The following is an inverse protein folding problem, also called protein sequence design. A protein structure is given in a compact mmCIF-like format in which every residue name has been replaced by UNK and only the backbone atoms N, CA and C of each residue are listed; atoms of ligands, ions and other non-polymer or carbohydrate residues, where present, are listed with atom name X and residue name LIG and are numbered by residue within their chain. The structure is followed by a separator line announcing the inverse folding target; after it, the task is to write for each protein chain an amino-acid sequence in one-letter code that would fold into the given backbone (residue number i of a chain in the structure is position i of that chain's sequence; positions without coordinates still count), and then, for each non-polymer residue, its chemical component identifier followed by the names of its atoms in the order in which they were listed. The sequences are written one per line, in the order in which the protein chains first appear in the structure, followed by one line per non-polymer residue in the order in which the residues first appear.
data_IF_555480083145
#
_entry.id   IF_555480083145
#
_cell.length_a   1.000
_cell.length_b   1.000
_cell.length_c   1.000
_cell.angle_alpha   90.00
_cell.angle_beta   90.00
_cell.angle_gamma   90.00
#
_symmetry.space_group_name_H-M   'P 1'
#
loop_
_entity.id
_entity.type
_entity.pdbx_description
1 polymer ?
#
# COMPACT_ATOMS: atom_id res chain seq x y z
N UNK A 1 1.58 -4.73 -12.84
CA UNK A 1 1.34 -5.50 -11.96
C UNK A 1 2.72 -6.00 -10.93
N UNK A 2 3.90 -6.50 -11.11
CA UNK A 2 5.09 -6.08 -9.87
C UNK A 2 4.99 -5.08 -9.18
N UNK A 3 4.63 -3.88 -9.86
CA UNK A 3 4.81 -2.46 -9.00
C UNK A 3 6.44 -2.06 -8.99
N UNK A 4 6.95 -2.89 -10.39
CA UNK A 4 8.72 -2.27 -10.03
C UNK A 4 9.09 -1.16 -11.06
N UNK A 5 8.19 -1.14 -12.21
CA UNK A 5 9.02 0.15 -13.13
C UNK A 5 8.48 1.36 -12.14
N UNK A 6 8.51 1.54 -10.87
CA UNK A 6 8.76 2.62 -10.44
C UNK A 6 9.46 4.25 -10.31
N UNK A 7 8.43 5.59 -10.87
CA UNK A 7 9.65 6.33 -11.15
C UNK A 7 8.62 7.68 -11.71
N UNK A 8 9.05 8.78 -11.51
CA UNK A 8 8.73 10.12 -11.69
C UNK A 8 7.90 10.32 -13.17
N UNK A 9 7.45 10.86 -13.67
CA UNK A 9 7.84 11.41 -15.37
C UNK A 9 6.80 12.78 -15.52
N UNK A 10 7.41 13.79 -15.46
CA UNK A 10 7.62 15.11 -16.02
C UNK A 10 6.65 15.36 -14.51
N UNK A 11 7.26 15.16 -13.15
CA UNK A 11 6.55 15.61 -11.86
C UNK A 11 5.83 14.76 -11.46
N UNK A 12 4.71 13.68 -12.00
CA UNK A 12 3.78 12.76 -11.45
C UNK A 12 4.05 11.47 -11.36
N UNK A 13 4.10 10.96 -10.60
CA UNK A 13 4.34 9.63 -10.23
C UNK A 13 3.60 8.65 -11.35
N UNK A 14 4.80 8.02 -11.90
CA UNK A 14 4.11 7.14 -13.15
C UNK A 14 3.75 7.47 -14.51
N UNK A 15 4.13 9.04 -14.16
CA UNK A 15 3.43 9.86 -15.41
C UNK A 15 1.88 10.47 -15.54
N UNK A 16 1.67 10.79 -16.83
CA UNK A 16 0.24 11.18 -17.13
C UNK A 16 -0.35 10.19 -17.11
N UNK A 17 -1.51 9.78 -16.53
CA UNK A 17 -2.43 9.05 -16.37
C UNK A 17 -3.24 8.64 -15.73
N UNK A 18 -4.37 8.26 -15.11
CA UNK A 18 -4.61 7.48 -14.11
C UNK A 18 -4.72 6.07 -13.58
N UNK A 19 -4.99 5.71 -12.90
CA UNK A 19 -5.50 4.05 -12.95
C UNK A 19 -4.00 3.33 -13.95
N UNK A 20 -2.93 3.73 -14.54
CA UNK A 20 -1.54 2.86 -15.12
C UNK A 20 -0.30 3.15 -13.95
N UNK A 21 0.15 2.12 -14.42
CA UNK A 21 1.82 2.23 -13.99
C UNK A 21 2.90 2.83 -15.11
N UNK A 22 3.84 3.06 -14.83
CA UNK A 22 4.61 3.16 -16.21
C UNK A 22 5.24 2.64 -17.21
N UNK A 23 4.68 1.21 -17.24
CA UNK A 23 4.70 -0.02 -18.19
C UNK A 23 3.85 0.67 -19.33
N UNK A 24 2.57 0.71 -18.77
CA UNK A 24 1.65 1.13 -19.64
C UNK A 24 1.20 2.38 -20.05
N UNK A 25 2.43 3.34 -19.90
CA UNK A 25 2.48 5.18 -20.16
C UNK A 25 2.82 4.73 -21.33
N UNK A 26 2.18 4.82 -22.68
CA UNK A 26 2.59 4.72 -23.99
C UNK A 26 3.21 6.39 -24.37
N UNK A 27 3.48 6.26 -25.20
CA UNK A 27 4.24 7.93 -26.08
C UNK A 27 3.36 8.79 -26.32
N UNK A 28 2.38 7.91 -27.04
CA UNK A 28 1.41 8.79 -27.84
C UNK A 28 0.43 9.80 -26.81
N UNK A 29 0.60 9.77 -25.47
CA UNK A 29 0.43 10.75 -24.37
C UNK A 29 1.06 11.78 -24.29
N UNK A 30 2.05 12.19 -24.95
CA UNK A 30 2.91 12.92 -24.93
C UNK A 30 2.79 13.94 -26.64
N UNK A 31 3.26 15.26 -26.77
CA UNK A 31 3.27 15.67 -28.07
C UNK A 31 4.96 15.98 -28.52
N UNK A 32 4.65 15.62 -29.89
CA UNK A 32 6.13 15.62 -30.81
C UNK A 32 6.79 16.91 -30.22
N UNK A 33 8.25 16.81 -29.79
CA UNK A 33 8.72 17.81 -29.36
C UNK A 33 8.98 17.70 -27.95
N UNK A 34 8.24 17.09 -27.39
CA UNK A 34 7.79 17.41 -25.72
C UNK A 34 9.08 16.91 -25.21
N UNK A 35 9.89 17.54 -24.06
CA UNK A 35 10.60 17.03 -23.19
C UNK A 35 10.18 16.53 -22.21
N UNK A 36 10.23 15.11 -21.81
CA UNK A 36 10.09 14.02 -20.90
C UNK A 36 11.04 14.06 -19.73
N UNK A 37 10.74 14.42 -18.79
CA UNK A 37 11.98 14.38 -17.10
C UNK A 37 11.64 13.19 -16.69
N UNK A 38 12.48 12.81 -16.47
CA UNK A 38 12.42 11.12 -15.85
C UNK A 38 13.00 10.99 -14.35
N UNK A 39 12.71 10.67 -13.64
CA UNK A 39 13.51 10.92 -11.93
C UNK A 39 13.09 9.45 -11.09
N UNK A 40 13.95 9.16 -10.60
CA UNK A 40 13.68 8.18 -9.23
C UNK A 40 12.66 9.04 -8.56
N UNK A 41 12.10 7.53 -7.78
CA UNK A 41 11.33 8.22 -6.16
C UNK A 41 11.49 9.38 -5.12
N UNK A 42 11.09 9.94 -4.98
CA UNK A 42 11.37 11.15 -4.10
C UNK A 42 10.81 11.15 -2.53
N UNK A 43 11.55 10.28 -1.80
CA UNK A 43 11.15 9.66 -0.81
C UNK A 43 12.52 9.60 0.06
N UNK A 44 12.57 9.91 1.24
CA UNK A 44 14.07 9.69 2.57
C UNK A 44 13.57 8.34 2.53
N UNK A 45 12.54 7.57 2.62
CA UNK A 45 12.25 6.33 2.91
C UNK A 45 12.61 4.95 1.70
N UNK A 46 12.70 5.79 0.22
CA UNK A 46 12.94 5.33 -1.02
C UNK A 46 14.53 5.76 -0.99
N UNK A 47 15.50 5.05 -0.52
CA UNK A 47 17.29 5.92 -0.99
C UNK A 47 17.35 5.41 -2.17
N UNK A 48 17.73 6.33 -2.92
CA UNK A 48 18.12 5.94 -4.37
C UNK A 48 19.28 4.83 -4.55
N UNK A 49 19.70 4.15 -5.12
CA UNK A 49 20.40 3.26 -5.31
C UNK A 49 21.64 3.59 -6.12
N UNK A 50 21.20 3.73 -7.36
CA UNK A 50 21.42 4.56 -9.27
C UNK A 50 20.71 4.33 -10.10
N UNK A 51 20.83 5.45 -10.72
CA UNK A 51 19.81 5.87 -11.77
C UNK A 51 18.43 6.04 -11.39
N UNK A 52 17.49 5.50 -11.80
CA UNK A 52 15.62 5.15 -11.80
C UNK A 52 15.33 4.35 -10.12
N UNK A 53 16.44 3.83 -9.76
CA UNK A 53 16.38 2.09 -8.50
C UNK A 53 16.57 2.87 -7.78
N UNK A 54 15.50 2.60 -6.62
CA UNK A 54 15.41 2.87 -5.67
C UNK A 54 15.60 1.68 -4.57
N UNK A 55 15.20 1.41 -2.95
CA UNK A 55 15.42 0.65 -2.51
C UNK A 55 14.07 0.73 -1.21
N UNK A 56 13.00 -0.24 -1.67
CA UNK A 56 11.69 -0.63 -1.36
C UNK A 56 11.50 -1.40 -0.18
N UNK A 57 12.63 -2.05 0.17
CA UNK A 57 12.74 -3.29 1.41
C UNK A 57 11.64 -2.48 2.63
N UNK A 58 11.72 -1.41 2.70
CA UNK A 58 10.82 -0.79 3.78
C UNK A 58 9.83 -1.90 3.55
N UNK A 59 8.99 -1.31 2.53
CA UNK A 59 7.91 -2.12 2.48
C UNK A 59 7.60 -3.94 2.91
N UNK A 60 9.03 -4.50 2.69
CA UNK A 60 8.45 -5.71 2.95
C UNK A 60 9.23 -6.20 4.40
N UNK A 61 9.63 -5.03 5.14
CA UNK A 61 9.75 -5.41 6.34
C UNK A 61 8.73 -4.85 7.36
N UNK A 62 7.30 -3.98 6.34
CA UNK A 62 6.40 -3.57 6.96
C UNK A 62 5.46 -4.60 6.90
N UNK A 63 5.27 -5.80 5.60
CA UNK A 63 4.37 -6.47 5.60
C UNK A 63 4.87 -7.54 7.03
N UNK A 64 6.17 -7.82 7.04
CA UNK A 64 6.81 -9.02 7.57
C UNK A 64 5.92 -8.90 9.64
N UNK A 65 5.93 -7.68 9.42
CA UNK A 65 5.61 -7.37 11.09
C UNK A 65 3.99 -7.73 11.06
N UNK A 66 3.51 -7.83 10.14
CA UNK A 66 1.83 -8.19 10.75
C UNK A 66 0.98 -8.17 9.05
N UNK A 67 1.67 -8.66 8.20
CA UNK A 67 0.78 -8.65 7.34
C UNK A 67 0.82 -9.84 7.01
N UNK A 68 0.51 -10.90 7.45
CA UNK A 68 0.10 -12.46 7.62
C UNK A 68 -1.23 -12.92 8.61
N UNK A 69 -1.28 -13.74 8.37
CA UNK A 69 -2.30 -14.50 8.87
C UNK A 69 -1.43 -16.07 9.75
N UNK A 70 -1.54 -16.30 10.84
CA UNK A 70 -1.43 -17.37 11.45
C UNK A 70 -2.16 -18.47 12.02
N UNK A 71 -1.89 -19.17 10.41
CA UNK A 71 -3.06 -20.73 10.76
C UNK A 71 -1.95 -22.29 10.12
N UNK A 72 -2.43 -23.11 11.40
CA UNK A 72 -1.62 -24.37 10.89
C UNK A 72 -2.28 -24.92 9.54
N UNK A 73 -1.34 -24.34 8.42
CA UNK A 73 -1.33 -25.31 7.31
C UNK A 73 -1.20 -27.03 6.94
N UNK A 74 -0.83 -27.53 7.78
CA UNK A 74 -0.73 -29.05 7.72
C UNK A 74 -1.45 -29.73 8.17
N UNK A 75 -2.89 -29.80 6.95
CA UNK A 75 -3.44 -31.42 7.45
C UNK A 75 -4.88 -30.76 8.10
N UNK A 76 -5.04 -30.29 7.80
CA UNK A 76 -6.76 -29.49 9.02
C UNK A 76 -7.03 -28.38 8.11
N UNK A 77 -6.92 -28.71 7.03
CA UNK A 77 -7.64 -27.40 5.91
C UNK A 77 -9.02 -27.33 5.65
N UNK A 78 -9.61 -26.21 6.31
CA UNK A 78 -11.11 -26.41 6.21
C UNK A 78 -11.21 -25.97 4.75
N UNK A 79 -12.83 -26.29 3.74
CA UNK A 79 -13.13 -26.29 2.20
C UNK A 79 -13.51 -24.48 2.84
N UNK A 80 -12.55 -23.84 1.38
CA UNK A 80 -12.72 -22.27 1.72
C UNK A 80 -14.46 -21.56 1.21
N UNK A 81 -14.94 -22.66 1.17
CA UNK A 81 -16.51 -22.40 1.12
C UNK A 81 -17.25 -22.36 2.52
N UNK A 82 -16.82 -23.06 3.57
CA UNK A 82 -17.04 -23.54 4.62
C UNK A 82 -17.61 -22.45 5.86
N UNK A 83 -16.76 -21.47 5.48
CA UNK A 83 -16.91 -20.11 6.38
C UNK A 83 -17.71 -18.96 5.24
N UNK A 84 -18.88 -18.62 4.96
CA UNK A 84 -19.83 -17.63 4.62
C UNK A 84 -19.25 -16.35 4.48
N UNK A 85 -18.47 -15.81 3.79
CA UNK A 85 -17.87 -13.95 3.85
C UNK A 85 -18.87 -13.15 2.75
N UNK A 86 -19.48 -12.32 3.76
CA UNK A 86 -20.72 -11.13 3.01
C UNK A 86 -19.65 -10.52 1.32
N UNK A 87 -20.29 -10.93 0.58
CA UNK A 87 -19.95 -10.50 -0.92
C UNK A 87 -19.22 -9.07 -1.17
N UNK A 88 -19.85 -7.84 -0.54
CA UNK A 88 -19.08 -6.39 -0.11
C UNK A 88 -18.08 -7.02 0.75
N UNK A 89 -17.43 -7.16 1.58
CA UNK A 89 -16.04 -7.08 2.86
C UNK A 89 -15.47 -8.52 1.88
N UNK A 90 -15.82 -9.44 0.72
CA UNK A 90 -14.77 -9.94 0.35
C UNK A 90 -14.05 -9.15 -0.92
N UNK A 91 -15.37 -8.43 -1.64
CA UNK A 91 -14.60 -7.71 -2.94
C UNK A 91 -13.65 -5.95 -2.37
N UNK A 92 -14.20 -5.85 -0.94
CA UNK A 92 -13.57 -4.54 -0.52
C UNK A 92 -12.18 -5.25 -0.22
N UNK A 93 -11.98 -6.36 0.78
CA UNK A 93 -11.01 -6.90 0.83
C UNK A 93 -10.31 -7.57 -0.27
N UNK A 94 -10.31 -7.47 -1.24
CA UNK A 94 -9.49 -8.05 -2.62
C UNK A 94 -9.17 -6.80 -2.78
N UNK A 95 -9.99 -5.28 -3.40
CA UNK A 95 -10.05 -3.98 -3.79
C UNK A 95 -8.71 -3.59 -3.04
N UNK A 96 -8.71 -3.77 -1.53
CA UNK A 96 -7.36 -3.90 -0.72
C UNK A 96 -5.97 -4.28 -0.92
N UNK A 97 -6.38 -5.31 -1.00
CA UNK A 97 -5.48 -6.82 -2.22
C UNK A 97 -4.27 -6.39 -2.71
N UNK A 98 -5.36 -5.55 -4.10
CA UNK A 98 -4.49 -5.15 -4.74
C UNK A 98 -3.35 -4.38 -5.14
N UNK A 99 -3.43 -3.56 -3.62
CA UNK A 99 -1.86 -3.05 -3.71
C UNK A 99 -0.76 -4.40 -4.06
N UNK A 100 0.24 -3.60 -5.27
CA UNK A 100 0.79 -4.14 -5.62
C UNK A 100 3.12 -3.41 -4.93
N UNK A 101 2.07 -2.71 -3.91
CA UNK A 101 4.04 -2.36 -3.27
C UNK A 101 4.32 -0.91 -4.40
N UNK A 102 3.93 -0.68 -5.42
CA UNK A 102 4.69 0.30 -6.23
C UNK A 102 5.58 1.44 -5.63
N UNK A 103 5.18 1.92 -4.66
CA UNK A 103 5.77 3.03 -3.41
C UNK A 103 5.18 4.56 -4.13
N UNK A 104 4.40 4.58 -4.75
CA UNK A 104 3.41 6.22 -5.71
C UNK A 104 2.63 6.76 -4.39
N UNK A 105 2.00 5.94 -4.11
CA UNK A 105 1.46 7.08 -2.79
C UNK A 105 2.32 7.60 -1.53
N UNK A 106 3.86 7.42 -1.30
CA UNK A 106 4.57 7.42 -0.58
C UNK A 106 5.23 8.82 -1.09
N UNK A 107 5.84 8.13 -2.66
CA UNK A 107 6.31 9.83 -3.51
C UNK A 107 6.01 10.24 -3.53
N UNK A 108 4.49 10.53 -4.02
CA UNK A 108 3.47 11.68 -4.37
C UNK A 108 3.52 12.30 -2.86
N UNK A 109 3.31 11.37 -1.68
CA UNK A 109 2.91 12.41 0.04
C UNK A 109 4.31 13.45 -0.06
N UNK A 110 3.35 14.57 0.39
CA UNK A 110 4.36 15.62 0.83
C UNK A 110 5.43 15.23 2.35
N UNK A 111 4.68 14.37 2.90
CA UNK A 111 5.51 14.09 4.13
C UNK A 111 6.29 12.71 4.13
N UNK A 112 5.97 12.46 2.75
CA UNK A 112 6.47 10.74 2.15
C UNK A 112 5.36 9.71 3.25
N UNK A 113 4.47 9.82 3.57
CA UNK A 113 3.92 8.77 4.53
C UNK A 113 3.29 7.16 3.67
N UNK A 114 3.67 6.28 3.98
CA UNK A 114 3.21 5.03 3.81
C UNK A 114 1.68 4.92 4.58
N UNK A 115 1.38 5.43 4.92
CA UNK A 115 -0.25 5.30 5.67
C UNK A 115 -0.90 4.34 4.67
N UNK A 116 -1.36 5.00 3.55
CA UNK A 116 -2.27 4.16 2.00
C UNK A 116 -1.25 2.62 2.16
N UNK A 117 0.04 2.64 2.24
CA UNK A 117 0.22 1.37 1.74
C UNK A 117 -0.28 0.46 2.90
N UNK A 118 0.25 1.16 4.62
CA UNK A 118 0.14 0.03 5.51
C UNK A 118 -1.70 -0.53 5.97
N UNK A 119 -2.63 0.86 5.32
CA UNK A 119 -3.56 1.12 5.61
C UNK A 119 -4.54 -0.40 4.70
N UNK A 120 -3.98 -0.29 3.54
CA UNK A 120 -4.26 -1.26 2.43
C UNK A 120 -4.14 -2.66 2.70
N UNK A 121 -2.84 -3.23 3.87
CA UNK A 121 -2.39 -3.90 3.58
C UNK A 121 -3.00 -4.76 5.22
N UNK A 122 -3.46 -3.99 6.00
CA UNK A 122 -4.30 -4.23 7.32
C UNK A 122 -5.97 -4.37 7.05
N UNK A 123 -6.27 -3.81 5.81
CA UNK A 123 -7.79 -4.07 5.43
C UNK A 123 -8.03 -4.89 4.51
N UNK A 124 -6.62 -5.51 3.81
CA UNK A 124 -6.93 -6.68 2.97
C UNK A 124 -7.56 -7.89 3.91
N UNK A 125 -6.94 -7.99 5.71
CA UNK A 125 -7.22 -8.81 6.14
C UNK A 125 -8.54 -8.45 7.45
N UNK A 126 -8.33 -7.46 7.76
CA UNK A 126 -9.31 -6.81 9.00
C UNK A 126 -11.04 -7.16 8.55
N UNK A 127 -11.33 -7.63 7.38
CA UNK A 127 -12.64 -7.88 6.44
C UNK A 127 -12.81 -9.14 6.61
N UNK A 128 -11.26 -9.85 7.04
CA UNK A 128 -12.01 -11.51 6.38
C UNK A 128 -11.71 -12.33 7.74
N UNK A 129 -12.63 -13.11 8.42
CA UNK A 129 -12.72 -13.58 9.57
C UNK A 129 -11.34 -14.71 9.93
N UNK A 130 -10.39 -14.65 9.12
CA UNK A 130 -9.15 -15.67 9.19
C UNK A 130 -8.36 -14.06 9.38
N UNK A 131 -8.33 -13.29 9.29
CA UNK A 131 -7.23 -12.22 9.66
C UNK A 131 -7.55 -11.31 11.02
N UNK A 132 -8.92 -11.70 11.39
CA UNK A 132 -9.60 -11.17 12.90
C UNK A 132 -8.55 -11.54 14.26
N UNK A 133 -7.86 -12.54 14.12
CA UNK A 133 -7.23 -13.17 15.01
C UNK A 133 -6.10 -11.85 15.62
N UNK A 134 -5.61 -11.86 14.73
CA UNK A 134 -4.09 -11.08 14.77
C UNK A 134 -4.36 -9.27 14.73
N UNK A 135 -5.85 -9.29 14.49
CA UNK A 135 -6.03 -7.71 13.73
C UNK A 135 -5.15 -6.88 14.53
N UNK A 136 -5.78 -6.94 15.82
CA UNK A 136 -4.77 -6.06 17.35
C UNK A 136 -3.28 -5.41 16.91
N UNK A 137 -2.81 -6.84 17.03
CA UNK A 137 -1.38 -6.93 16.76
C UNK A 137 -0.74 -6.34 15.15
N UNK A 138 -1.50 -7.02 14.73
CA UNK A 138 -1.35 -6.58 13.21
C UNK A 138 -1.21 -4.82 12.92
N UNK A 139 -1.83 -4.44 13.26
CA UNK A 139 -2.17 -2.69 12.78
C UNK A 139 -1.08 -2.41 13.86
N UNK A 140 -0.99 -2.60 14.90
CA UNK A 140 0.13 -1.91 16.03
C UNK A 140 1.54 -2.45 15.77
N UNK A 141 1.84 -3.81 15.03
CA UNK A 141 3.40 -3.85 15.08
C UNK A 141 3.31 -3.01 13.35
N UNK A 142 2.34 -3.17 12.61
CA UNK A 142 3.06 -2.54 11.04
C UNK A 142 2.64 -1.17 11.01
N UNK A 143 2.63 0.10 12.11
CA UNK A 143 2.23 0.91 11.99
C UNK A 143 3.69 1.39 12.83
N UNK A 144 4.11 0.87 13.67
CA UNK A 144 5.09 0.75 14.75
C UNK A 144 6.77 0.39 13.58
N UNK A 145 6.13 -0.41 12.83
CA UNK A 145 7.36 -0.98 11.89
C UNK A 145 7.78 0.51 10.55
N UNK A 146 6.16 0.87 10.28
CA UNK A 146 6.24 1.94 9.16
C UNK A 146 6.96 3.24 10.06
N UNK A 147 6.89 3.60 10.96
CA UNK A 147 7.46 4.49 12.10
C UNK A 147 8.97 4.50 12.36
N UNK A 148 9.21 3.58 12.23
CA UNK A 148 11.04 3.11 12.54
C UNK A 148 11.59 3.10 11.27
N UNK A 149 10.74 2.61 10.13
CA UNK A 149 11.41 3.05 8.88
C UNK A 149 11.40 4.80 8.05
N UNK A 150 11.39 5.14 9.04
CA UNK A 150 10.90 6.67 9.18
C UNK A 150 10.08 7.03 7.93
N UNK A 151 8.95 6.53 7.68
CA UNK A 151 8.08 7.36 6.81
C UNK A 151 7.34 8.43 7.40
N UNK A 152 6.61 9.59 7.05
CA UNK A 152 5.72 10.64 7.47
C UNK A 152 4.68 10.62 7.73
N UNK A 153 3.99 11.20 8.69
CA UNK A 153 2.60 11.27 9.43
C UNK A 153 1.71 11.59 8.08
N UNK A 154 0.42 10.61 8.45
CA UNK A 154 -0.72 11.54 7.04
C UNK A 154 -1.10 12.96 7.52
N UNK A 155 -1.53 13.84 7.05
CA UNK A 155 -2.11 14.94 6.95
C UNK A 155 -2.91 15.36 6.08
N UNK A 156 -3.71 14.24 5.35
CA UNK A 156 -4.90 13.68 4.40
C UNK A 156 -5.02 14.85 3.50
N UNK A 157 -3.64 14.49 2.18
CA UNK A 157 -3.40 15.77 1.32
C UNK A 157 -4.34 15.07 0.19
N UNK A 158 -4.73 14.04 0.41
CA UNK A 158 -5.34 13.10 -0.75
C UNK A 158 -4.58 12.47 -1.77
N UNK A 159 -3.30 12.96 -2.31
CA UNK A 159 -2.42 12.13 -3.37
C UNK A 159 -2.09 11.00 -3.64
N UNK A 160 -2.05 10.56 -2.38
CA UNK A 160 -1.74 9.14 -2.24
C UNK A 160 -2.67 8.40 -2.95
N UNK A 161 -4.22 8.62 -3.18
CA UNK A 161 -5.74 7.89 -3.90
C UNK A 161 -5.48 7.91 -5.68
N UNK A 162 -5.10 9.34 -5.50
CA UNK A 162 -5.18 10.32 -6.82
C UNK A 162 -3.58 9.45 -7.99
N UNK A 163 -2.71 9.34 -7.08
CA UNK A 163 -1.86 8.78 -7.88
C UNK A 163 -1.50 7.60 -7.54
N UNK A 164 -2.35 6.67 -6.92
CA UNK A 164 -2.55 5.35 -6.95
C UNK A 164 -2.77 4.61 -8.21
N UNK A 165 -1.89 3.98 -8.90
CA UNK A 165 -2.31 3.02 -10.20
C UNK A 165 -3.26 2.24 -10.09
N UNK A 166 -3.99 1.65 -8.72
CA UNK A 166 -4.71 0.46 -8.29
C UNK A 166 -5.92 1.10 -7.53
N UNK A 167 -6.11 2.35 -8.05
CA UNK A 167 -7.40 3.06 -6.92
C UNK A 167 -7.38 3.00 -6.37
N UNK A 168 -6.61 2.62 -4.87
CA UNK A 168 -6.56 2.27 -3.84
C UNK A 168 -7.61 3.52 -3.16
N UNK A 169 -8.32 3.22 -2.09
CA UNK A 169 -9.16 4.36 -1.69
C UNK A 169 -8.89 4.86 -0.14
N UNK A 170 -8.61 6.33 0.05
CA UNK A 170 -8.23 6.45 1.45
C UNK A 170 -8.93 5.70 2.68
N UNK A 171 -10.10 5.53 2.23
CA UNK A 171 -11.35 4.65 2.94
C UNK A 171 -10.78 3.63 3.79
N UNK A 172 -9.52 3.07 3.27
CA UNK A 172 -8.60 2.07 4.09
C UNK A 172 -7.91 2.57 5.02
N UNK A 173 -7.70 3.91 4.82
CA UNK A 173 -6.95 4.88 5.98
C UNK A 173 -7.85 5.05 7.15
N UNK A 174 -9.16 5.37 6.59
CA UNK A 174 -10.09 5.81 8.04
C UNK A 174 -10.08 4.31 8.60
N UNK A 175 -10.06 3.11 8.14
CA UNK A 175 -10.36 2.03 8.45
C UNK A 175 -9.30 1.58 9.04
N UNK A 176 -8.05 1.49 8.75
CA UNK A 176 -6.85 1.21 9.71
C UNK A 176 -6.34 2.25 10.95
N UNK A 177 -6.81 3.29 10.59
CA UNK A 177 -6.95 4.02 12.06
C UNK A 177 -7.70 4.27 12.81
N UNK A 178 -9.21 3.63 12.86
CA UNK A 178 -10.27 3.05 13.64
C UNK A 178 -9.35 1.36 14.25
N UNK A 179 -9.04 0.60 13.88
CA UNK A 179 -8.78 -0.41 14.16
C UNK A 179 -7.30 -0.33 15.27
N UNK A 180 -6.13 1.09 14.62
CA UNK A 180 -5.19 1.46 15.51
C UNK A 180 -5.95 1.87 16.91
N UNK A 181 -6.97 2.78 16.72
CA UNK A 181 -7.00 3.84 18.28
C UNK A 181 -7.64 2.43 19.25
N UNK A 182 -8.60 1.23 18.55
CA UNK A 182 -9.12 0.20 18.95
C UNK A 182 -8.17 -0.29 19.83
N UNK A 183 -7.08 -0.95 19.29
CA UNK A 183 -6.08 -1.77 19.54
C UNK A 183 -5.39 -1.11 20.57
N UNK A 184 -4.90 0.30 20.55
CA UNK A 184 -4.47 1.08 21.57
C UNK A 184 -4.93 1.65 22.78
N UNK A 185 -6.46 1.40 22.86
CA UNK A 185 -6.92 1.41 23.89
C UNK A 185 -8.05 0.26 24.67
N UNK A 186 -7.66 -0.96 24.03
CA UNK A 186 -8.23 -2.19 24.86
C UNK A 186 -6.71 -2.61 25.13
N UNK A 187 -6.98 -3.36 26.88
CA UNK A 187 -6.12 -4.68 26.57
C UNK A 187 -6.91 -5.92 25.96
N UNK A 188 -5.83 -6.39 25.85
CA UNK A 188 -5.61 -7.84 25.05
C UNK A 188 -7.15 -9.05 26.06
#
# INVERSE_FOLDING_TARGET
ICGSCSMFINGQAHGPGRGITTCQLHMRRFKDGDTIHIEPWRSAAFPVIKDLVVDRSAFDRIQAAGGFISVNTSGNLVDGNATPIPKDDADEAFDAATCIGCGACVATCTNGSAMLFVAAKVSQFALLPQGRPEAKHRVLNMVEQMDKEGFGNCSNTGACEIECPKEISLEHIARMNREYLAASVTKE
#
